data_IF_618313916922
#
_entry.id   IF_618313916922
#
_cell.length_a   1.000
_cell.length_b   1.000
_cell.length_c   1.000
_cell.angle_alpha   90.00
_cell.angle_beta   90.00
_cell.angle_gamma   90.00
#
_symmetry.space_group_name_H-M   'P 1'
#
loop_
_entity.id
_entity.type
_entity.pdbx_description
1 polymer ?
#
# COMPACT_ATOMS: atom_id res chain seq x y z
N UNK A 1 -8.74 7.78 30.28
CA UNK A 1 -8.01 7.23 29.24
C UNK A 1 -8.67 6.79 27.65
N UNK A 2 -9.61 6.46 28.05
CA UNK A 2 -10.99 6.29 26.88
C UNK A 2 -10.81 8.14 26.14
N UNK A 3 -10.69 8.92 26.52
CA UNK A 3 -11.12 10.29 25.27
C UNK A 3 -9.74 9.97 24.35
N UNK A 4 -8.84 9.58 25.12
CA UNK A 4 -7.38 10.28 24.79
C UNK A 4 -7.22 8.84 23.01
N UNK A 5 -7.73 7.91 23.33
CA UNK A 5 -7.46 7.01 22.57
C UNK A 5 -8.76 7.18 21.61
N UNK A 6 -9.66 7.93 21.92
CA UNK A 6 -11.15 8.42 20.90
C UNK A 6 -10.86 9.08 19.90
N UNK A 7 -9.48 10.53 20.65
CA UNK A 7 -9.23 11.89 20.16
C UNK A 7 -8.06 11.15 19.00
N UNK A 8 -6.75 10.30 19.47
CA UNK A 8 -6.25 9.67 18.60
C UNK A 8 -6.78 8.99 17.27
N UNK A 9 -8.04 7.82 17.43
CA UNK A 9 -8.59 7.54 16.28
C UNK A 9 -8.74 8.41 15.71
N UNK A 10 -10.10 9.05 15.89
CA UNK A 10 -10.78 10.39 15.13
C UNK A 10 -9.60 11.18 14.27
N UNK A 11 -8.17 11.88 14.91
CA UNK A 11 -7.33 12.34 14.28
C UNK A 11 -7.02 11.46 13.21
N UNK A 12 -6.15 10.11 13.45
CA UNK A 12 -6.41 9.36 12.04
C UNK A 12 -7.16 9.25 11.08
N UNK A 13 -8.23 8.93 11.61
CA UNK A 13 -9.42 8.89 10.50
C UNK A 13 -9.33 10.35 9.66
N UNK A 14 -9.06 11.22 10.35
CA UNK A 14 -9.45 12.32 9.88
C UNK A 14 -7.87 12.32 8.69
N UNK A 15 -6.82 12.33 9.42
CA UNK A 15 -5.48 12.16 8.42
C UNK A 15 -5.80 11.03 7.42
N UNK A 16 -6.48 10.24 7.38
CA UNK A 16 -6.56 8.93 6.59
C UNK A 16 -7.44 9.70 5.29
N UNK A 17 -8.52 10.33 5.68
CA UNK A 17 -9.28 10.96 4.59
C UNK A 17 -8.80 12.02 3.89
N UNK A 18 -8.05 12.65 4.33
CA UNK A 18 -7.39 13.58 3.59
C UNK A 18 -6.26 13.37 2.47
N UNK A 19 -5.30 12.12 2.82
CA UNK A 19 -4.77 11.22 2.37
C UNK A 19 -5.30 10.67 1.39
N UNK A 20 -6.39 9.97 1.47
CA UNK A 20 -7.17 8.99 0.66
C UNK A 20 -7.81 9.30 -1.19
N UNK A 21 -7.94 10.82 -0.07
CA UNK A 21 -8.99 11.52 -1.71
C UNK A 21 -8.04 12.37 -2.31
N UNK A 22 -7.52 12.77 -1.87
CA UNK A 22 -6.29 13.39 -3.01
C UNK A 22 -5.44 12.24 -3.94
N UNK A 23 -5.42 11.00 -3.31
CA UNK A 23 -4.77 10.66 -3.74
C UNK A 23 -5.08 10.05 -4.92
N UNK A 24 -6.36 9.40 -4.68
CA UNK A 24 -7.62 8.95 -5.99
C UNK A 24 -7.71 10.01 -6.47
N UNK A 25 -7.59 11.53 -6.63
CA UNK A 25 -8.25 12.35 -7.66
C UNK A 25 -6.89 12.59 -8.20
N UNK A 26 -5.57 12.51 -7.85
CA UNK A 26 -4.71 12.68 -8.46
C UNK A 26 -4.34 11.68 -9.19
N UNK A 27 -4.72 10.11 -8.96
CA UNK A 27 -4.92 9.63 -9.72
C UNK A 27 -5.90 9.14 -11.24
N UNK A 28 -6.69 9.38 -10.95
CA UNK A 28 -7.97 10.11 -11.73
C UNK A 28 -7.52 11.07 -12.95
N UNK A 29 -6.34 12.62 -12.71
CA UNK A 29 -6.24 13.43 -13.28
C UNK A 29 -5.03 12.95 -13.84
N UNK A 30 -3.99 11.92 -13.14
CA UNK A 30 -3.43 11.74 -14.28
C UNK A 30 -3.49 10.31 -15.22
N UNK A 31 -4.74 10.20 -15.59
CA UNK A 31 -5.44 8.79 -16.05
C UNK A 31 -4.82 7.65 -16.17
N UNK A 32 -4.52 7.31 -14.46
CA UNK A 32 -3.96 5.78 -13.88
C UNK A 32 -4.76 4.76 -14.29
N UNK A 33 -4.87 3.55 -14.67
CA UNK A 33 -5.83 2.44 -15.27
C UNK A 33 -6.02 2.19 -13.99
N UNK A 34 -6.10 2.26 -12.77
CA UNK A 34 -6.39 1.27 -11.64
C UNK A 34 -6.31 2.83 -10.20
N UNK A 35 -6.87 4.10 -10.01
CA UNK A 35 -6.80 4.74 -9.11
C UNK A 35 -7.12 4.53 -7.62
N UNK A 36 -7.86 3.22 -7.78
CA UNK A 36 -7.97 2.41 -6.66
C UNK A 36 -7.04 2.41 -5.70
N UNK A 37 -5.81 1.77 -6.09
CA UNK A 37 -4.30 1.50 -5.99
C UNK A 37 -3.71 2.47 -5.07
N UNK A 38 -3.86 3.93 -5.87
CA UNK A 38 -3.26 4.72 -5.12
C UNK A 38 -3.96 5.35 -3.75
N UNK A 39 -5.47 5.12 -3.67
CA UNK A 39 -6.29 5.43 -2.79
C UNK A 39 -5.70 4.33 -1.60
N UNK A 40 -6.08 3.00 -1.95
CA UNK A 40 -5.02 1.81 -0.87
C UNK A 40 -3.90 2.29 0.22
N UNK A 41 -2.88 2.69 -1.68
CA UNK A 41 -2.09 3.02 -0.72
C UNK A 41 -1.66 4.41 0.57
N UNK A 42 -2.52 5.31 0.03
CA UNK A 42 -2.51 6.18 0.57
C UNK A 42 -3.11 5.84 2.32
N UNK A 43 -4.14 5.51 2.44
CA UNK A 43 -5.12 4.70 3.14
C UNK A 43 -4.05 3.43 4.33
N UNK A 44 -3.24 2.61 3.97
CA UNK A 44 -2.65 2.34 4.48
C UNK A 44 -1.06 2.89 4.85
N UNK A 45 -0.49 3.83 4.22
CA UNK A 45 0.54 4.51 5.07
C UNK A 45 0.59 5.49 5.53
N UNK A 46 -0.82 6.03 5.76
CA UNK A 46 -1.39 7.67 6.72
C UNK A 46 -1.19 6.79 8.09
N UNK A 47 0.01 7.62 9.06
CA UNK A 47 -0.21 7.38 10.41
C UNK A 47 -0.64 8.48 11.21
N UNK A 48 -0.29 8.81 12.40
CA UNK A 48 -0.09 10.01 13.26
C UNK A 48 1.21 10.66 13.22
N UNK A 49 1.96 9.08 13.03
CA UNK A 49 3.61 9.46 13.40
C UNK A 49 4.30 9.63 11.95
N UNK A 50 4.87 10.55 11.30
CA UNK A 50 5.47 10.97 10.23
C UNK A 50 6.40 9.84 10.49
N UNK A 51 7.38 9.39 11.38
CA UNK A 51 8.08 8.31 10.93
C UNK A 51 7.78 7.09 10.78
N UNK A 52 6.28 5.93 11.24
CA UNK A 52 5.55 5.52 10.97
C UNK A 52 5.20 5.42 10.09
N UNK A 53 4.65 6.28 9.29
CA UNK A 53 4.27 6.76 7.81
C UNK A 53 5.63 6.43 6.71
N UNK A 54 6.83 6.82 7.69
CA UNK A 54 7.98 6.59 6.28
C UNK A 54 7.92 5.23 6.30
N UNK A 55 8.06 4.80 7.32
CA UNK A 55 8.04 2.77 8.00
C UNK A 55 7.22 2.06 6.74
N UNK A 56 5.85 2.19 6.86
CA UNK A 56 4.91 1.71 6.08
C UNK A 56 4.83 1.51 4.66
N UNK A 57 5.41 3.04 4.37
CA UNK A 57 5.26 3.65 2.77
C UNK A 57 6.69 2.62 2.19
N UNK A 58 7.86 2.63 3.16
CA UNK A 58 9.19 1.55 2.37
C UNK A 58 8.80 0.31 2.57
N UNK A 59 8.02 -0.04 3.63
CA UNK A 59 7.60 -1.46 3.56
C UNK A 59 6.62 -2.15 2.60
N UNK A 60 5.88 -0.91 2.30
CA UNK A 60 4.70 -0.47 1.14
C UNK A 60 5.23 -0.78 -0.16
N UNK A 61 5.98 -0.23 -0.71
CA UNK A 61 7.01 0.11 -1.84
C UNK A 61 7.87 -1.45 -2.40
N UNK A 62 8.85 -1.61 -0.85
CA UNK A 62 9.06 -3.30 -1.26
C UNK A 62 8.53 -4.34 -1.44
N UNK A 63 7.06 -4.46 -0.49
CA UNK A 63 6.46 -5.16 -1.10
C UNK A 63 5.93 -5.93 -1.74
N UNK A 64 5.25 -4.66 -2.88
CA UNK A 64 4.70 -4.05 -3.97
C UNK A 64 5.41 -4.43 -4.75
N UNK A 65 7.24 -4.35 -5.06
CA UNK A 65 8.20 -4.78 -5.97
C UNK A 65 8.15 -6.66 -6.15
N UNK A 66 8.03 -6.75 -4.61
CA UNK A 66 8.38 -8.31 -4.34
C UNK A 66 7.40 -9.30 -4.74
N UNK A 67 5.95 -8.98 -4.68
CA UNK A 67 4.88 -9.13 -5.19
C UNK A 67 4.42 -9.25 -6.93
N UNK A 68 4.64 -7.49 -7.49
CA UNK A 68 4.61 -7.55 -8.72
C UNK A 68 5.94 -8.37 -9.56
N UNK A 69 6.95 -8.67 -8.88
CA UNK A 69 7.94 -9.27 -9.88
C UNK A 69 7.45 -10.66 -9.60
N UNK A 70 6.93 -11.40 -8.12
CA UNK A 70 6.72 -12.75 -8.60
C UNK A 70 5.87 -13.32 -9.10
N UNK A 71 4.64 -12.05 -9.22
CA UNK A 71 3.16 -12.53 -9.89
C UNK A 71 3.56 -12.28 -11.56
N UNK A 72 4.21 -11.59 -11.90
CA UNK A 72 4.42 -11.31 -12.97
C UNK A 72 5.58 -11.95 -13.54
N UNK A 73 6.65 -12.93 -12.77
CA UNK A 73 7.29 -13.83 -13.16
C UNK A 73 6.70 -14.96 -13.64
N UNK A 74 5.71 -15.61 -12.27
CA UNK A 74 4.92 -17.02 -12.01
C UNK A 74 3.59 -16.63 -13.57
N UNK A 75 3.42 -16.15 -13.99
CA UNK A 75 2.31 -15.71 -14.92
C UNK A 75 2.53 -16.30 -16.29
N UNK A 76 3.63 -16.52 -16.00
CA UNK A 76 5.01 -16.69 -17.52
C UNK A 76 4.51 -18.80 -17.62
N UNK A 77 4.19 -19.30 -16.37
CA UNK A 77 4.82 -20.44 -15.98
C UNK A 77 3.13 -21.01 -15.46
N UNK A 78 2.40 -20.92 -15.19
CA UNK A 78 1.48 -21.07 -14.35
C UNK A 78 -0.36 -20.35 -15.01
N UNK A 79 -1.14 -21.49 -15.36
CA UNK A 79 -2.14 -21.08 -15.50
C UNK A 79 -3.05 -20.36 -14.94
N UNK A 80 -3.80 -19.32 -14.95
CA UNK A 80 -4.53 -18.44 -14.22
C UNK A 80 -5.88 -19.51 -13.59
N UNK A 81 -5.55 -19.75 -11.88
CA UNK A 81 -6.51 -20.36 -11.23
C UNK A 81 -6.23 -20.66 -9.67
N UNK A 82 -6.92 -21.26 -8.93
CA UNK A 82 -6.79 -21.55 -7.73
C UNK A 82 -5.34 -21.99 -7.59
N UNK A 83 -4.68 -22.53 -8.27
CA UNK A 83 -2.93 -23.53 -7.60
C UNK A 83 -2.27 -22.38 -7.96
N UNK A 84 -2.70 -21.64 -8.89
CA UNK A 84 -1.72 -20.38 -9.39
C UNK A 84 -1.40 -19.44 -8.29
N UNK A 85 -2.83 -19.49 -7.80
CA UNK A 85 -2.58 -17.99 -6.54
C UNK A 85 -2.23 -18.79 -5.26
N UNK A 86 -2.34 -19.96 -5.06
CA UNK A 86 -1.71 -20.58 -3.55
C UNK A 86 -0.56 -20.66 -3.45
N UNK A 87 0.18 -21.08 -4.82
CA UNK A 87 1.52 -21.05 -5.38
C UNK A 87 1.95 -19.91 -5.14
N UNK A 88 1.71 -18.37 -5.46
CA UNK A 88 2.05 -17.31 -5.96
C UNK A 88 1.54 -16.42 -4.44
N UNK A 89 0.61 -16.68 -3.86
CA UNK A 89 0.79 -16.20 -2.71
C UNK A 89 2.43 -16.45 -1.56
N UNK A 90 1.98 -18.23 -1.35
CA UNK A 90 3.31 -18.82 -0.81
C UNK A 90 4.86 -18.07 -1.46
N UNK A 91 4.87 -18.51 -2.47
CA UNK A 91 6.15 -17.77 -3.21
C UNK A 91 6.99 -16.50 -2.69
N UNK A 92 5.74 -15.56 -3.05
CA UNK A 92 5.98 -13.88 -2.47
C UNK A 92 6.33 -14.05 -1.26
N UNK A 93 5.65 -14.12 -0.34
CA UNK A 93 5.75 -14.66 0.89
C UNK A 93 7.25 -14.97 1.58
N UNK A 94 7.56 -15.98 0.78
CA UNK A 94 8.71 -16.62 1.40
C UNK A 94 10.28 -15.51 0.52
N UNK A 95 9.87 -14.94 -0.64
CA UNK A 95 10.57 -14.03 -1.26
C UNK A 95 10.79 -12.71 0.00
N UNK A 96 9.46 -12.22 0.38
CA UNK A 96 9.60 -11.42 1.17
C UNK A 96 10.68 -11.55 2.61
N UNK A 97 10.42 -13.02 2.97
CA UNK A 97 11.60 -13.20 4.14
C UNK A 97 13.07 -13.24 3.63
N UNK A 98 13.09 -13.74 2.82
CA UNK A 98 14.83 -13.67 1.91
C UNK A 98 15.21 -12.45 2.13
N UNK A 99 14.34 -11.40 1.74
CA UNK A 99 14.88 -10.07 1.30
C UNK A 99 14.48 -9.53 2.45
N UNK A 100 14.28 -9.69 3.96
CA UNK A 100 14.37 -9.39 4.66
C UNK A 100 12.82 -8.25 4.71
N UNK A 101 11.91 -8.40 4.03
CA UNK A 101 11.19 -7.55 3.95
C UNK A 101 9.64 -7.99 4.63
N UNK A 102 9.95 -8.65 5.80
CA UNK A 102 8.74 -9.83 6.17
C UNK A 102 7.65 -8.75 7.00
N UNK A 103 7.93 -7.78 7.38
CA UNK A 103 6.93 -6.91 7.75
C UNK A 103 5.18 -6.52 6.32
N UNK A 104 6.02 -7.01 5.21
CA UNK A 104 5.45 -6.45 3.90
C UNK A 104 4.77 -7.94 3.57
N UNK A 105 5.10 -8.91 3.79
CA UNK A 105 4.94 -10.46 3.35
C UNK A 105 3.71 -10.55 2.74
N UNK A 106 2.66 -10.20 3.66
CA UNK A 106 1.27 -10.49 3.71
C UNK A 106 0.82 -9.28 2.20
N UNK A 107 1.59 -8.36 2.47
CA UNK A 107 0.89 -7.20 1.27
C UNK A 107 1.35 -8.15 -0.41
N UNK A 108 3.23 -8.46 -0.12
CA UNK A 108 3.36 -9.10 -1.75
C UNK A 108 2.78 -9.91 -2.26
N UNK A 109 1.94 -11.27 -1.13
CA UNK A 109 1.22 -12.36 -0.79
C UNK A 109 0.12 -11.74 -2.20
N UNK A 110 -0.85 -10.63 -1.38
CA UNK A 110 -2.23 -10.87 -2.05
C UNK A 110 -2.05 -9.63 -3.36
N UNK A 111 -0.76 -9.02 -3.56
CA UNK A 111 -0.30 -8.46 -4.72
C UNK A 111 -0.25 -9.48 -5.95
N UNK A 112 0.55 -10.48 -5.38
CA UNK A 112 1.24 -11.43 -6.68
C UNK A 112 -0.12 -12.02 -7.23
N UNK A 113 -1.44 -12.40 -6.09
CA UNK A 113 -2.43 -12.71 -6.47
C UNK A 113 -3.03 -12.33 -7.11
N UNK A 114 -3.11 -10.50 -7.28
CA UNK A 114 -3.81 -10.01 -8.34
C UNK A 114 -3.66 -9.78 -9.35
N UNK A 115 -1.83 -10.04 -9.45
CA UNK A 115 -1.54 -10.21 -11.09
C UNK A 115 -2.02 -11.60 -11.79
N UNK A 116 -1.20 -12.75 -10.82
CA UNK A 116 -2.26 -14.28 -11.28
C UNK A 116 -3.41 -14.34 -11.42
N UNK A 117 -4.32 -13.23 -11.24
CA UNK A 117 -5.79 -13.23 -11.68
C UNK A 117 -6.08 -12.29 -12.74
N UNK A 118 -5.47 -11.41 -12.62
CA UNK A 118 -5.63 -10.36 -14.19
C UNK A 118 -5.70 -10.78 -15.30
N UNK A 119 -6.53 -11.09 -15.82
CA UNK A 119 -6.65 -11.70 -17.50
C UNK A 119 -6.24 -10.42 -18.84
N UNK A 120 -5.70 -9.05 -18.47
CA UNK A 120 -5.41 -8.43 -19.19
C UNK A 120 -4.48 -8.39 -20.51
N UNK A 121 -3.77 -9.91 -19.87
CA UNK A 121 -2.84 -10.22 -21.13
C UNK A 121 -1.14 -9.51 -21.29
N UNK A 122 -1.24 -8.78 -20.43
CA UNK A 122 0.30 -8.26 -20.18
C UNK A 122 0.42 -8.20 -18.44
N UNK A 123 0.84 -9.35 -18.10
CA UNK A 123 1.15 -8.85 -16.47
C UNK A 123 2.27 -7.91 -16.16
N UNK A 124 3.32 -7.72 -16.81
CA UNK A 124 4.44 -6.87 -16.71
C UNK A 124 3.98 -5.44 -17.11
N UNK A 125 3.38 -5.00 -17.98
CA UNK A 125 2.40 -3.88 -17.58
C UNK A 125 1.99 -3.54 -16.49
N UNK A 126 0.60 -4.55 -16.25
CA UNK A 126 -0.34 -3.78 -14.89
C UNK A 126 0.38 -4.13 -13.87
N UNK A 127 1.60 -5.09 -13.23
CA UNK A 127 2.69 -4.64 -12.51
C UNK A 127 2.88 -3.34 -12.40
N UNK A 128 4.05 -2.79 -13.65
CA UNK A 128 4.26 -1.73 -13.23
C UNK A 128 3.63 -0.45 -13.16
N UNK A 129 2.11 -0.70 -13.86
CA UNK A 129 1.41 0.56 -13.20
C UNK A 129 0.93 0.19 -11.79
N UNK A 130 0.30 -1.10 -11.55
CA UNK A 130 -0.07 -0.88 -9.60
C UNK A 130 1.44 -0.97 -8.87
N UNK A 131 2.48 -0.57 -9.54
CA UNK A 131 3.61 -0.33 -8.56
C UNK A 131 3.78 1.91 -8.85
N UNK A 132 3.33 2.71 -9.95
CA UNK A 132 3.39 3.33 -9.63
C UNK A 132 2.21 4.08 -9.10
N UNK A 133 0.83 3.86 -9.34
CA UNK A 133 0.38 4.08 -8.19
C UNK A 133 0.12 3.65 -7.25
N UNK A 134 0.86 3.00 -6.49
CA UNK A 134 1.08 2.33 -5.14
C UNK A 134 1.88 3.39 -4.79
N UNK A 135 2.93 3.99 -5.30
CA UNK A 135 4.55 5.31 -4.81
C UNK A 135 3.13 6.20 -5.36
N UNK A 136 2.58 6.77 -6.09
CA UNK A 136 1.26 8.26 -5.58
C UNK A 136 0.94 7.96 -4.59
N UNK A 137 0.21 6.91 -4.38
CA UNK A 137 -0.21 7.13 -3.10
C UNK A 137 0.33 7.05 -1.70
N UNK A 138 1.56 6.60 -1.86
CA UNK A 138 2.37 6.91 -0.54
C UNK A 138 3.49 8.50 -0.71
N UNK A 139 3.22 9.15 -1.34
CA UNK A 139 3.67 10.53 -1.59
C UNK A 139 2.94 10.92 -1.44
N UNK A 140 1.17 11.36 -1.78
CA UNK A 140 0.25 11.84 -0.90
C UNK A 140 0.19 11.56 0.50
N UNK A 141 0.57 10.31 1.25
CA UNK A 141 0.54 10.03 2.63
C UNK A 141 1.18 10.91 3.49
N UNK A 142 2.74 10.92 2.52
CA UNK A 142 4.31 11.13 3.32
C UNK A 142 3.79 12.96 3.17
N UNK A 143 2.96 13.62 2.07
CA UNK A 143 2.97 15.09 1.77
C UNK A 143 1.82 15.24 3.15
N UNK A 144 1.07 14.52 3.14
CA UNK A 144 -0.25 14.95 4.36
C UNK A 144 0.18 14.47 6.28
N UNK A 145 1.33 13.14 5.84
CA UNK A 145 2.26 13.41 7.53
C UNK A 145 3.11 13.98 7.80
N UNK A 146 3.21 14.82 6.73
CA UNK A 146 4.12 16.09 7.09
C UNK A 146 3.08 17.41 7.79
N UNK A 147 1.79 17.38 7.44
CA UNK A 147 1.04 18.62 8.19
C UNK A 147 0.84 18.05 10.17
N UNK A 148 1.39 18.98 10.68
CA UNK A 148 1.19 18.70 12.43
C UNK A 148 0.36 18.73 12.47
N UNK A 149 -0.27 18.13 13.98
CA UNK A 149 -1.31 17.52 14.74
C UNK A 149 -2.55 18.65 14.60
N UNK A 150 -3.78 18.19 13.39
CA UNK A 150 -4.36 19.32 13.75
C UNK A 150 -5.85 19.65 15.00
N UNK A 151 -5.88 18.61 15.98
CA UNK A 151 -6.34 18.22 17.07
C UNK A 151 -4.83 18.45 18.33
N UNK A 152 -5.17 19.76 18.78
CA UNK A 152 -3.55 19.25 19.66
C UNK A 152 -3.95 18.29 20.88
N UNK A 153 -3.23 17.13 21.53
CA UNK A 153 -3.56 16.54 23.00
C UNK A 153 -4.05 17.23 23.67
N UNK A 154 -4.75 17.08 24.55
CA UNK A 154 -5.47 18.12 25.54
C UNK A 154 -4.33 17.89 26.75
N UNK A 155 -3.60 19.26 26.36
CA UNK A 155 -2.19 20.15 27.51
C UNK A 155 -1.49 18.92 27.80
N UNK A 156 -0.15 19.46 27.88
CA UNK A 156 0.50 18.87 28.75
C UNK A 156 0.72 20.12 29.65
N UNK A 157 0.30 19.15 31.00
CA UNK A 157 0.43 19.97 32.60
C UNK A 157 2.02 19.25 32.47
N UNK A 158 2.73 20.26 32.82
CA UNK A 158 3.99 20.08 33.19
C UNK A 158 4.10 18.98 34.84
#
# INVERSE_FOLDING_TARGET
MKDRADIAGLQLAIRVALAALPAFALAEALRLPHPIYAFIAAVIVTDLSPRQSRRLGATRIASTVVGAATGAALSQWLPAGLLALGIGVLASMLACQLLKVSEGAKVAGYICGLILIDHSGEPWSYALWRFAETVLGIAVAWSVSAIPHLIAPADREE
#
